data_IF_571200439999
#
_entry.id   IF_571200439999
#
_cell.length_a   1.000
_cell.length_b   1.000
_cell.length_c   1.000
_cell.angle_alpha   90.00
_cell.angle_beta   90.00
_cell.angle_gamma   90.00
#
_symmetry.space_group_name_H-M   'P 1'
#
loop_
_entity.id
_entity.type
_entity.pdbx_description
1 polymer ?
#
# COMPACT_ATOMS: atom_id res chain seq x y z
N UNK A 1 1.46 -7.70 5.26
CA UNK A 1 1.74 -6.51 5.57
C UNK A 1 3.34 -5.94 6.35
N UNK A 2 3.11 -6.73 7.89
CA UNK A 2 5.05 -6.76 8.03
C UNK A 2 5.84 -7.63 7.39
N UNK A 3 5.54 -8.50 6.50
CA UNK A 3 6.45 -8.99 5.67
C UNK A 3 7.05 -8.23 4.40
N UNK A 4 6.28 -7.41 4.19
CA UNK A 4 6.67 -6.52 3.10
C UNK A 4 7.44 -5.05 3.68
N UNK A 5 7.59 -4.96 4.70
CA UNK A 5 8.34 -4.30 5.70
C UNK A 5 9.39 -4.91 6.29
N UNK A 6 9.39 -6.23 6.44
CA UNK A 6 10.98 -7.08 6.67
C UNK A 6 11.64 -6.89 5.22
N UNK A 7 11.22 -7.37 4.51
CA UNK A 7 11.61 -7.17 3.13
C UNK A 7 12.78 -6.18 2.59
N UNK A 8 11.85 -4.75 2.86
CA UNK A 8 12.37 -3.35 2.67
C UNK A 8 13.64 -3.41 3.69
N UNK A 9 13.59 -3.55 4.83
CA UNK A 9 14.65 -3.62 6.01
C UNK A 9 15.44 -4.52 5.75
N UNK A 10 15.46 -5.78 5.37
CA UNK A 10 16.72 -6.67 4.80
C UNK A 10 17.49 -5.84 3.89
N UNK A 11 16.81 -5.01 2.83
CA UNK A 11 17.07 -4.62 1.27
C UNK A 11 18.04 -3.63 2.26
N UNK A 12 17.42 -2.78 3.02
CA UNK A 12 18.33 -1.37 3.72
C UNK A 12 19.50 -1.69 4.33
N UNK A 13 19.68 -2.68 4.97
CA UNK A 13 20.47 -3.26 5.74
C UNK A 13 21.71 -3.72 4.78
N UNK A 14 21.57 -4.41 3.43
CA UNK A 14 22.40 -5.12 2.83
C UNK A 14 22.65 -3.92 1.59
N UNK A 15 21.77 -3.13 1.49
CA UNK A 15 22.96 -1.44 0.37
C UNK A 15 21.96 -0.50 1.09
N UNK A 16 23.34 -0.18 2.20
CA UNK A 16 23.10 0.96 2.81
C UNK A 16 23.27 2.72 1.98
N UNK A 17 24.12 2.26 1.10
CA UNK A 17 24.72 3.30 -0.15
C UNK A 17 23.46 3.55 -0.62
N UNK A 18 22.95 5.48 -0.90
CA UNK A 18 21.95 5.71 -1.91
C UNK A 18 22.37 5.69 -3.02
N UNK A 19 23.10 5.22 -3.78
CA UNK A 19 23.48 4.47 -5.25
C UNK A 19 23.08 3.43 -5.72
N UNK A 20 23.17 2.23 -4.47
CA UNK A 20 22.42 1.35 -4.48
C UNK A 20 20.83 1.30 -4.23
N UNK A 21 20.36 1.82 -3.63
CA UNK A 21 19.29 2.44 -3.09
C UNK A 21 18.78 3.90 -2.54
N UNK A 22 17.67 4.57 -3.57
CA UNK A 22 17.83 5.47 -3.20
C UNK A 22 16.79 5.45 -2.19
N UNK A 23 17.08 6.64 -1.45
CA UNK A 23 16.32 6.82 0.01
C UNK A 23 14.92 7.42 -0.41
N UNK A 24 14.59 8.16 -1.75
CA UNK A 24 13.43 7.90 -2.15
C UNK A 24 12.76 6.93 -2.90
N UNK A 25 13.19 5.37 -2.70
CA UNK A 25 12.55 4.73 -3.03
C UNK A 25 11.68 4.15 -1.78
N UNK A 26 12.05 4.64 -0.80
CA UNK A 26 11.34 4.18 0.66
C UNK A 26 9.91 5.22 0.85
N UNK A 27 10.05 6.21 0.00
CA UNK A 27 8.51 6.66 0.04
C UNK A 27 7.25 6.21 -0.59
N UNK A 28 7.89 5.17 -1.21
CA UNK A 28 6.77 4.57 -1.79
C UNK A 28 6.03 3.42 -1.31
N UNK A 29 7.05 2.48 -0.06
CA UNK A 29 6.61 1.98 0.63
C UNK A 29 5.56 2.85 1.85
N UNK A 30 6.05 3.61 2.19
CA UNK A 30 5.20 4.68 3.23
C UNK A 30 3.82 4.92 2.56
N UNK A 31 3.63 5.10 1.13
CA UNK A 31 2.41 6.14 1.01
C UNK A 31 1.33 4.69 0.58
N UNK A 32 2.34 3.49 0.46
CA UNK A 32 1.22 1.79 0.51
C UNK A 32 0.94 1.73 1.51
N UNK A 33 1.74 1.94 2.80
CA UNK A 33 1.00 1.83 3.87
C UNK A 33 -0.30 3.06 4.84
N UNK A 34 0.07 4.20 3.93
CA UNK A 34 -0.76 5.19 4.54
C UNK A 34 -2.17 4.38 3.58
N UNK A 35 -2.12 4.17 2.58
CA UNK A 35 -3.39 3.63 2.04
C UNK A 35 -3.54 2.53 2.43
N UNK A 36 -2.90 1.61 2.98
CA UNK A 36 -3.84 0.67 2.98
C UNK A 36 -4.37 0.69 4.69
N UNK A 37 -3.59 1.41 5.66
CA UNK A 37 -4.66 2.17 6.62
C UNK A 37 -6.27 2.93 6.30
N UNK A 38 -5.93 3.93 5.66
CA UNK A 38 -7.12 4.84 4.90
C UNK A 38 -7.81 3.54 4.30
N UNK A 39 -7.65 2.90 3.67
CA UNK A 39 -8.56 1.73 2.87
C UNK A 39 -9.37 0.86 4.28
N UNK A 40 -8.71 0.29 5.12
CA UNK A 40 -9.15 -0.55 5.58
C UNK A 40 -9.68 0.72 7.71
N UNK A 41 -9.47 1.56 7.79
CA UNK A 41 -10.35 2.43 8.99
C UNK A 41 -11.52 2.23 8.63
N UNK A 42 -11.89 2.55 6.45
CA UNK A 42 -13.41 2.91 6.70
C UNK A 42 -14.02 1.09 6.48
N UNK A 43 -15.14 0.81 7.55
CA UNK A 43 -15.59 -0.43 7.43
C UNK A 43 -17.10 -0.39 5.75
N UNK A 44 -17.23 -1.70 6.13
CA UNK A 44 -17.89 -2.42 4.96
C UNK A 44 -19.07 -1.55 4.96
N UNK A 45 -20.40 -1.30 6.29
CA UNK A 45 -21.13 -0.93 6.49
C UNK A 45 -20.98 0.58 6.62
N UNK A 46 -19.88 1.68 6.89
CA UNK A 46 -19.97 2.57 6.41
C UNK A 46 -20.12 2.88 5.23
N UNK A 47 -19.73 2.56 3.87
CA UNK A 47 -19.97 2.58 2.61
C UNK A 47 -20.87 2.08 1.85
N UNK A 48 -21.53 0.79 2.67
CA UNK A 48 -23.05 0.57 2.11
C UNK A 48 -24.46 2.09 2.58
N UNK A 49 -23.43 2.20 3.85
CA UNK A 49 -24.97 3.52 4.41
C UNK A 49 -25.73 2.75 5.19
N UNK A 50 -25.55 1.56 5.96
CA UNK A 50 -26.06 0.99 6.85
C UNK A 50 -26.24 1.58 8.18
N UNK A 51 -25.13 2.56 8.45
CA UNK A 51 -24.98 3.24 9.61
C UNK A 51 -25.96 4.25 9.94
N UNK A 52 -26.78 4.37 10.75
CA UNK A 52 -28.04 5.05 11.53
C UNK A 52 -27.30 6.54 11.95
N UNK A 53 -26.15 6.58 11.78
CA UNK A 53 -25.29 8.01 12.12
C UNK A 53 -24.58 8.96 10.96
N UNK A 54 -25.55 10.03 11.05
CA UNK A 54 -25.40 11.46 9.55
C UNK A 54 -24.03 11.67 10.37
N UNK A 55 -22.66 11.30 11.00
CA UNK A 55 -21.53 12.06 10.98
C UNK A 55 -21.15 13.02 9.95
N UNK A 56 -20.76 14.23 10.24
CA UNK A 56 -20.13 15.48 9.65
C UNK A 56 -19.81 15.14 8.10
N UNK A 57 -19.85 14.39 7.50
CA UNK A 57 -18.56 14.33 6.23
C UNK A 57 -19.81 12.94 5.32
N UNK A 58 -20.94 11.96 6.07
CA UNK A 58 -21.41 11.23 5.61
C UNK A 58 -21.45 10.39 4.76
N UNK A 59 -22.08 9.61 4.11
CA UNK A 59 -21.82 8.64 3.22
C UNK A 59 -21.04 8.92 2.08
N UNK A 60 -20.88 10.22 1.66
CA UNK A 60 -20.79 10.48 0.39
C UNK A 60 -18.70 10.65 0.64
N UNK A 61 -18.74 11.03 2.02
CA UNK A 61 -17.03 11.37 2.92
C UNK A 61 -16.20 10.09 3.10
N UNK A 62 -16.59 8.77 3.14
CA UNK A 62 -16.34 7.80 3.68
C UNK A 62 -16.18 7.32 2.14
N UNK A 63 -16.76 7.21 1.18
CA UNK A 63 -16.67 6.79 -0.16
C UNK A 63 -15.40 7.58 -0.93
N UNK A 64 -15.25 9.17 -1.02
CA UNK A 64 -13.95 9.86 -1.14
C UNK A 64 -13.11 9.62 -0.64
N UNK A 65 -12.79 9.49 0.81
CA UNK A 65 -12.07 8.31 1.71
C UNK A 65 -11.27 7.20 1.10
N UNK A 66 -12.29 6.23 0.36
CA UNK A 66 -12.11 5.04 -0.11
C UNK A 66 -11.46 5.14 -1.34
N UNK A 67 -11.57 5.74 -1.94
CA UNK A 67 -11.78 6.03 -3.33
C UNK A 67 -10.14 6.65 -3.64
N UNK A 68 -9.90 7.78 -2.35
CA UNK A 68 -8.13 8.16 -2.70
C UNK A 68 -7.17 7.32 -1.66
N UNK A 69 -7.35 6.47 -0.72
CA UNK A 69 -6.51 5.28 -0.47
C UNK A 69 -6.81 4.33 -1.58
N UNK A 70 -7.56 3.58 -2.56
CA UNK A 70 -6.67 3.05 -3.53
C UNK A 70 -6.10 3.95 -4.72
N UNK A 71 -6.68 5.20 -4.98
CA UNK A 71 -5.74 5.65 -5.90
C UNK A 71 -4.17 5.95 -5.12
N UNK A 72 -4.08 6.50 -3.72
CA UNK A 72 -2.53 6.31 -3.58
C UNK A 72 -2.00 4.76 -3.45
N UNK A 73 -2.89 3.79 -2.98
CA UNK A 73 -2.05 2.40 -3.29
C UNK A 73 -2.24 1.41 -4.78
N UNK A 74 -2.84 2.15 -5.81
CA UNK A 74 -2.11 1.99 -7.49
C UNK A 74 -1.45 2.35 -7.56
N UNK A 75 -1.15 3.84 -6.73
CA UNK A 75 -0.21 4.80 -7.60
C UNK A 75 0.88 4.58 -6.91
N UNK A 76 1.06 4.06 -5.45
CA UNK A 76 2.46 3.31 -4.96
C UNK A 76 2.66 2.13 -5.73
N UNK A 77 2.05 0.94 -6.39
CA UNK A 77 2.30 -0.58 -6.96
C UNK A 77 2.86 -0.01 -8.31
N UNK A 78 2.31 1.07 -8.65
CA UNK A 78 2.71 1.15 -10.65
C UNK A 78 4.09 2.12 -10.36
N UNK A 79 4.05 3.01 -9.10
CA UNK A 79 5.57 3.66 -8.95
C UNK A 79 6.60 2.68 -8.63
N UNK A 80 6.06 1.43 -7.80
CA UNK A 80 7.38 0.43 -7.57
C UNK A 80 7.61 -0.39 -8.75
N UNK A 81 6.76 -0.50 -9.45
CA UNK A 81 6.76 -1.43 -10.76
C UNK A 81 7.86 -0.64 -11.69
N UNK A 82 7.58 0.60 -11.89
CA UNK A 82 8.53 1.60 -12.18
C UNK A 82 10.09 1.71 -11.78
N UNK A 83 10.20 1.77 -10.72
CA UNK A 83 11.35 1.61 -9.94
C UNK A 83 12.49 0.46 -10.19
N UNK A 84 11.38 -0.83 -9.97
CA UNK A 84 11.65 -1.80 -10.50
C UNK A 84 13.09 -2.09 -11.67
N UNK A 85 12.16 -1.94 -12.89
CA UNK A 85 12.00 -2.15 -14.79
C UNK A 85 12.98 -0.93 -15.16
N UNK A 86 12.99 0.47 -14.42
CA UNK A 86 12.99 1.62 -15.01
C UNK A 86 14.91 2.09 -14.22
N UNK A 87 14.95 1.35 -12.78
CA UNK A 87 15.86 1.93 -11.66
C UNK A 87 17.00 0.80 -12.25
N UNK A 88 16.39 -0.35 -12.11
CA UNK A 88 17.38 -1.89 -11.84
C UNK A 88 17.46 -2.41 -12.98
N UNK A 89 16.45 -2.85 -13.58
CA UNK A 89 16.65 -3.88 -14.65
C UNK A 89 17.51 -3.41 -16.44
N UNK A 90 16.66 -1.99 -16.66
CA UNK A 90 17.45 -0.86 -17.66
C UNK A 90 18.78 -1.10 -17.59
N UNK A 91 19.18 -0.06 -16.14
CA UNK A 91 19.96 0.22 -16.12
C UNK A 91 21.64 -1.40 -16.04
N UNK A 92 20.97 -2.46 -15.69
CA UNK A 92 22.18 -3.62 -16.33
C UNK A 92 22.46 -3.12 -14.27
N UNK A 93 22.08 -2.89 -13.24
CA UNK A 93 22.65 -2.96 -12.06
C UNK A 93 21.74 -4.33 -11.10
N UNK A 94 22.15 -4.11 -9.64
CA UNK A 94 21.94 -5.37 -9.21
C UNK A 94 19.89 -5.24 -9.08
N UNK A 95 19.27 -5.75 -9.00
CA UNK A 95 17.83 -6.14 -9.00
C UNK A 95 17.50 -6.61 -7.75
N UNK A 96 18.07 -6.95 -7.18
CA UNK A 96 17.48 -7.32 -5.90
C UNK A 96 16.91 -6.24 -5.12
N UNK A 97 17.16 -4.67 -4.64
CA UNK A 97 16.57 -3.81 -4.08
C UNK A 97 15.37 -3.30 -5.30
N UNK A 98 15.36 -3.28 -6.03
CA UNK A 98 14.05 -3.08 -6.92
C UNK A 98 13.23 -4.00 -6.66
N UNK A 99 13.27 -5.58 -6.51
CA UNK A 99 12.72 -6.29 -6.40
C UNK A 99 11.80 -6.17 -4.69
N UNK A 100 12.65 -5.94 -3.98
CA UNK A 100 12.39 -5.60 -2.58
C UNK A 100 11.17 -4.38 -2.65
N UNK A 101 12.03 -3.26 -3.23
CA UNK A 101 10.72 -1.96 -3.17
C UNK A 101 9.34 -2.84 -3.98
N UNK A 102 9.56 -3.59 -4.81
CA UNK A 102 8.33 -4.09 -5.64
C UNK A 102 7.36 -5.15 -4.54
N UNK A 103 8.09 -5.72 -4.09
CA UNK A 103 7.29 -6.49 -3.51
C UNK A 103 7.12 -6.20 -1.84
N UNK A 104 7.49 -5.30 -1.53
CA UNK A 104 7.29 -4.43 -0.19
C UNK A 104 5.72 -3.98 -0.48
N UNK A 105 5.76 -3.35 -1.78
CA UNK A 105 4.14 -2.58 -1.81
C UNK A 105 3.30 -3.77 -2.78
N UNK A 106 3.63 -4.94 -3.20
CA UNK A 106 2.90 -5.73 -3.58
C UNK A 106 2.33 -6.19 -2.52
N UNK A 107 3.03 -6.86 -1.58
CA UNK A 107 2.91 -7.72 -0.09
C UNK A 107 1.59 -6.49 0.66
N UNK A 108 1.83 -5.43 0.80
CA UNK A 108 0.78 -4.55 1.00
C UNK A 108 -0.33 -4.30 0.53
N UNK A 109 -0.47 -3.97 -0.54
CA UNK A 109 -1.66 -4.26 -1.77
C UNK A 109 -2.23 -5.59 -1.19
N UNK A 110 -1.90 -6.85 -1.22
CA UNK A 110 -2.51 -8.32 -0.99
C UNK A 110 -2.93 -7.75 0.19
N UNK A 111 -2.53 -7.70 1.17
CA UNK A 111 -2.99 -7.58 2.84
C UNK A 111 -3.71 -6.68 2.69
N UNK A 112 -4.22 -5.14 1.74
CA UNK A 112 -5.24 -4.49 1.97
C UNK A 112 -6.41 -4.93 1.43
N UNK A 113 -6.32 -5.90 0.26
CA UNK A 113 -7.26 -6.34 -0.14
C UNK A 113 -7.73 -7.50 0.58
N UNK A 114 -7.10 -8.24 0.99
CA UNK A 114 -7.53 -9.10 2.45
C UNK A 114 -8.03 -8.99 3.40
N UNK A 115 -7.41 -7.55 4.31
CA UNK A 115 -8.45 -7.03 5.51
C UNK A 115 -9.14 -6.41 4.60
N UNK A 116 -9.70 -5.37 3.59
CA UNK A 116 -10.88 -4.90 3.50
C UNK A 116 -11.95 -5.76 2.89
N UNK A 117 -11.48 -7.16 1.97
CA UNK A 117 -12.90 -8.24 1.77
C UNK A 117 -12.72 -8.91 2.22
N UNK A 118 -11.68 -9.63 2.66
CA UNK A 118 -11.57 -10.68 3.87
C UNK A 118 -12.37 -10.55 5.47
N UNK A 119 -12.40 -9.12 5.54
CA UNK A 119 -13.36 -9.05 6.68
C UNK A 119 -14.99 -9.17 6.77
N UNK A 120 -15.51 -10.72 7.16
CA UNK A 120 -16.79 -10.98 7.24
C UNK A 120 -18.02 -10.42 8.46
N UNK A 121 -18.13 -9.05 7.58
CA UNK A 121 -18.95 -8.26 8.44
C UNK A 121 -20.40 -8.46 8.71
N UNK A 122 -20.24 -9.81 7.97
CA UNK A 122 -21.98 -10.27 7.82
C UNK A 122 -22.69 -11.60 8.74
N UNK A 123 -21.47 -12.08 9.44
CA UNK A 123 -22.26 -13.12 10.67
C UNK A 123 -23.21 -13.12 11.86
N UNK A 124 -23.35 -11.60 12.16
CA UNK A 124 -23.80 -10.95 12.81
C UNK A 124 -25.14 -10.28 12.93
N UNK A 125 -25.41 -10.12 11.95
CA UNK A 125 -26.46 -9.18 12.32
C UNK A 125 -28.12 -10.27 11.25
#
# INVERSE_FOLDING_TARGET
FFTGWWIMIDAAVVYPKPEQLNHAFHTCGVFSTLAFFMINAVSNAQVRGDSYSDGCLGRTGARIWLFIGFMLMFGSLIASMWILFGAYVTQNTNVYPGLAVFFQNALIFFSTLIYKFGRTEELWG
#
